data_IF_227717975163
#
_entry.id   IF_227717975163
#
_cell.length_a   1.000
_cell.length_b   1.000
_cell.length_c   1.000
_cell.angle_alpha   90.00
_cell.angle_beta   90.00
_cell.angle_gamma   90.00
#
_symmetry.space_group_name_H-M   'P 1'
#
loop_
_entity.id
_entity.type
_entity.pdbx_description
1 polymer ?
#
# COMPACT_ATOMS: atom_id res chain seq x y z
N UNK A 1 -62.07 21.96 -22.67
CA UNK A 1 -60.87 21.51 -21.68
C UNK A 1 -60.56 20.13 -22.01
N UNK A 2 -59.45 19.72 -22.72
CA UNK A 2 -58.99 17.95 -22.68
C UNK A 2 -58.85 17.55 -21.46
N UNK A 3 -59.63 16.30 -21.29
CA UNK A 3 -59.42 15.73 -20.12
C UNK A 3 -57.68 14.79 -20.42
N UNK A 4 -57.20 15.24 -19.25
CA UNK A 4 -55.66 14.33 -19.42
C UNK A 4 -55.72 13.03 -18.93
N UNK A 5 -55.49 11.91 -19.34
CA UNK A 5 -55.94 10.60 -18.30
C UNK A 5 -55.16 11.18 -17.97
N UNK A 6 -55.57 10.64 -16.22
CA UNK A 6 -54.82 10.36 -15.15
C UNK A 6 -53.85 9.41 -15.31
N UNK A 7 -52.88 8.87 -14.79
CA UNK A 7 -52.22 7.22 -15.03
C UNK A 7 -53.02 6.25 -13.88
N UNK A 8 -53.31 5.18 -14.27
CA UNK A 8 -54.03 3.98 -13.62
C UNK A 8 -53.37 4.02 -12.36
N UNK A 9 -53.62 3.61 -11.17
CA UNK A 9 -52.69 2.97 -10.19
C UNK A 9 -51.74 2.07 -10.35
N UNK A 10 -52.29 0.59 -11.38
CA UNK A 10 -51.45 0.03 -11.63
C UNK A 10 -50.18 0.46 -12.29
N UNK A 11 -50.60 1.10 -13.15
CA UNK A 11 -49.51 2.37 -13.76
C UNK A 11 -48.18 2.67 -12.94
N UNK A 12 -48.88 3.37 -12.31
CA UNK A 12 -48.08 4.20 -11.42
C UNK A 12 -47.11 3.33 -10.45
N UNK A 13 -47.58 2.03 -10.13
CA UNK A 13 -46.79 1.06 -9.42
C UNK A 13 -45.49 0.20 -9.96
N UNK A 14 -46.13 0.21 -11.64
CA UNK A 14 -44.65 -0.27 -12.02
C UNK A 14 -43.85 0.73 -12.53
N UNK A 15 -44.56 2.23 -12.40
CA UNK A 15 -43.17 3.00 -13.01
C UNK A 15 -42.45 3.29 -11.34
N UNK A 16 -42.92 3.15 -10.50
CA UNK A 16 -42.35 3.56 -9.13
C UNK A 16 -41.59 2.30 -8.70
N UNK A 17 -41.63 0.79 -8.70
CA UNK A 17 -40.95 -0.27 -8.91
C UNK A 17 -39.77 -0.17 -9.34
N UNK A 18 -39.70 0.07 -11.37
CA UNK A 18 -38.69 0.62 -12.06
C UNK A 18 -38.00 1.87 -11.58
N UNK A 19 -38.73 2.39 -11.28
CA UNK A 19 -38.01 4.14 -10.47
C UNK A 19 -36.61 3.44 -9.25
N UNK A 20 -37.79 2.93 -8.43
CA UNK A 20 -36.67 2.23 -6.92
C UNK A 20 -35.82 1.20 -7.68
N UNK A 21 -35.72 0.23 -8.53
CA UNK A 21 -34.98 -0.76 -8.74
C UNK A 21 -33.86 0.07 -9.45
N UNK A 22 -33.97 1.49 -10.48
CA UNK A 22 -32.62 1.37 -10.77
C UNK A 22 -32.27 2.82 -10.24
N UNK A 23 -32.90 3.56 -9.01
CA UNK A 23 -32.12 4.18 -8.06
C UNK A 23 -31.39 3.13 -7.39
N UNK A 24 -31.65 1.92 -6.92
CA UNK A 24 -31.07 1.04 -6.01
C UNK A 24 -29.72 0.36 -6.65
N UNK A 25 -30.26 0.35 -8.32
CA UNK A 25 -28.94 -0.01 -8.90
C UNK A 25 -28.04 1.26 -9.20
N UNK A 26 -28.23 2.81 -9.50
CA UNK A 26 -27.69 3.56 -9.38
C UNK A 26 -26.46 3.78 -8.02
N UNK A 27 -27.35 3.88 -6.63
CA UNK A 27 -26.55 3.78 -5.60
C UNK A 27 -25.78 2.76 -5.46
N UNK A 28 -26.06 1.86 -6.02
CA UNK A 28 -24.90 0.32 -5.68
C UNK A 28 -23.67 0.45 -6.73
N UNK A 29 -24.12 1.76 -7.71
CA UNK A 29 -22.73 1.21 -8.77
C UNK A 29 -22.35 2.78 -8.51
N UNK A 30 -22.28 3.63 -8.13
CA UNK A 30 -21.66 4.55 -8.11
C UNK A 30 -19.97 4.63 -6.86
N UNK A 31 -19.38 3.71 -8.01
CA UNK A 31 -18.10 4.04 -7.46
C UNK A 31 -17.59 4.98 -6.68
N UNK A 32 -16.51 5.20 -6.56
CA UNK A 32 -15.94 6.38 -5.96
C UNK A 32 -15.44 7.30 -7.42
N UNK A 33 -15.74 8.51 -7.76
CA UNK A 33 -15.23 9.30 -8.66
C UNK A 33 -13.87 9.16 -8.25
N UNK A 34 -12.91 9.04 -9.73
CA UNK A 34 -11.50 9.00 -9.46
C UNK A 34 -10.99 10.04 -8.79
N UNK A 35 -11.49 11.16 -8.43
CA UNK A 35 -11.14 11.97 -7.69
C UNK A 35 -10.92 11.14 -6.13
N UNK A 36 -11.76 10.77 -5.67
CA UNK A 36 -11.44 10.22 -4.39
C UNK A 36 -10.72 9.19 -3.78
N UNK A 37 -9.98 8.40 -5.33
CA UNK A 37 -8.82 7.68 -5.76
C UNK A 37 -7.66 7.88 -4.68
N UNK A 38 -6.92 9.20 -4.92
CA UNK A 38 -5.67 9.47 -4.32
C UNK A 38 -5.90 10.02 -2.40
N UNK A 39 -7.06 10.06 -2.48
CA UNK A 39 -7.09 10.36 -0.37
C UNK A 39 -7.57 8.71 -0.50
N UNK A 40 -8.08 7.86 -1.15
CA UNK A 40 -8.10 6.34 -0.39
C UNK A 40 -6.19 5.83 -0.55
N UNK A 41 -6.02 6.27 -1.64
CA UNK A 41 -4.65 5.56 -1.63
C UNK A 41 -3.61 6.20 -0.74
N UNK A 42 -3.33 7.47 -0.42
CA UNK A 42 -2.86 8.13 0.48
C UNK A 42 -3.25 7.61 1.81
N UNK A 43 -4.67 7.13 2.48
CA UNK A 43 -4.80 6.64 3.86
C UNK A 43 -4.86 5.27 3.93
N UNK A 44 -4.56 4.37 2.85
CA UNK A 44 -4.05 3.34 2.81
C UNK A 44 -2.53 3.30 3.24
N UNK A 45 -1.69 3.71 2.73
CA UNK A 45 -0.34 4.17 2.56
C UNK A 45 -0.25 4.81 4.17
N UNK A 46 -0.58 5.65 4.39
CA UNK A 46 -0.22 6.49 6.29
C UNK A 46 -0.62 5.58 7.04
N UNK A 47 -1.33 4.63 6.93
CA UNK A 47 -2.22 3.73 8.26
C UNK A 47 -1.05 2.64 7.76
N UNK A 48 -0.94 2.12 6.82
CA UNK A 48 -0.15 0.95 7.04
C UNK A 48 1.21 1.83 7.73
N UNK A 49 1.88 2.74 7.15
CA UNK A 49 3.15 3.14 7.11
C UNK A 49 3.28 3.27 9.25
N UNK A 50 2.21 4.50 9.59
CA UNK A 50 1.79 4.62 10.57
C UNK A 50 1.96 3.01 11.14
N UNK A 51 1.31 2.16 11.47
CA UNK A 51 1.10 1.21 12.06
C UNK A 51 2.49 -0.31 11.65
N UNK A 52 3.30 -0.10 10.55
CA UNK A 52 4.25 -0.58 10.80
C UNK A 52 5.53 0.05 11.51
N UNK A 53 5.77 1.25 11.73
CA UNK A 53 6.30 2.36 12.19
C UNK A 53 6.01 1.60 13.57
N UNK A 54 5.14 1.71 14.24
CA UNK A 54 4.81 1.43 15.95
C UNK A 54 5.07 0.10 16.06
N UNK A 55 4.96 -1.23 14.99
CA UNK A 55 4.88 -2.20 15.67
C UNK A 55 6.91 -2.23 15.70
N UNK A 56 7.50 -1.41 15.03
CA UNK A 56 8.79 -1.58 14.79
C UNK A 56 9.22 -0.79 16.14
N UNK A 57 9.10 0.46 16.87
CA UNK A 57 9.05 0.99 17.77
C UNK A 57 8.94 0.49 19.33
N UNK A 58 7.62 -0.10 19.19
CA UNK A 58 7.60 -1.65 19.94
C UNK A 58 8.09 -2.75 20.13
N UNK A 59 8.79 -3.00 18.84
CA UNK A 59 9.41 -4.10 18.90
C UNK A 59 11.34 -3.67 19.63
N UNK A 60 11.31 -2.48 19.30
CA UNK A 60 12.12 -1.68 19.92
C UNK A 60 12.56 -1.57 21.65
N UNK A 61 11.27 -1.07 21.80
CA UNK A 61 11.19 -0.87 23.72
C UNK A 61 11.24 -1.98 23.99
N UNK A 62 10.90 -3.21 23.45
CA UNK A 62 10.42 -4.55 23.70
C UNK A 62 12.26 -5.19 24.64
N UNK A 63 12.84 -4.88 23.81
CA UNK A 63 14.53 -5.53 23.80
C UNK A 63 14.97 -5.43 24.82
N UNK A 64 14.91 -4.27 25.74
CA UNK A 64 15.10 -4.47 26.77
C UNK A 64 14.86 -4.92 28.50
N UNK A 65 12.79 -4.98 27.58
CA UNK A 65 11.94 -5.42 29.00
C UNK A 65 12.19 -6.77 29.50
N UNK A 66 12.59 -6.83 30.52
CA UNK A 66 12.78 -8.22 31.21
C UNK A 66 11.28 -8.72 31.24
N UNK A 67 11.21 -10.31 30.92
CA UNK A 67 9.79 -11.23 30.58
C UNK A 67 9.30 -10.99 29.70
N UNK A 68 9.58 -10.10 28.77
CA UNK A 68 8.83 -9.79 27.29
C UNK A 68 9.32 -11.03 26.66
N UNK A 69 8.14 -11.57 25.45
CA UNK A 69 8.61 -12.71 24.73
C UNK A 69 9.49 -12.25 23.27
N UNK A 70 10.08 -13.08 23.01
CA UNK A 70 11.12 -12.81 21.81
C UNK A 70 10.43 -12.12 20.91
N UNK A 71 9.46 -12.97 20.39
CA UNK A 71 8.64 -12.88 19.09
C UNK A 71 8.16 -11.24 19.16
N UNK A 72 7.65 -10.47 20.58
CA UNK A 72 7.24 -9.06 20.80
C UNK A 72 8.92 -7.95 20.61
N UNK A 73 10.11 -8.65 20.81
CA UNK A 73 10.94 -7.87 20.50
C UNK A 73 11.93 -7.76 19.07
N UNK A 74 10.98 -8.20 18.34
CA UNK A 74 11.09 -8.16 16.78
C UNK A 74 9.73 -7.88 15.63
N UNK A 75 10.24 -7.34 14.92
CA UNK A 75 9.46 -7.04 13.61
C UNK A 75 9.35 -8.18 13.40
N UNK A 76 8.28 -8.56 13.00
CA UNK A 76 7.38 -10.17 11.93
C UNK A 76 8.76 -9.98 11.18
N UNK A 77 9.40 -11.22 11.07
CA UNK A 77 10.17 -11.69 9.99
C UNK A 77 11.64 -11.51 10.58
N UNK A 78 11.87 -10.23 10.96
CA UNK A 78 13.09 -10.02 11.71
C UNK A 78 14.20 -11.40 12.23
N UNK A 79 13.34 -12.11 12.90
CA UNK A 79 13.53 -13.47 13.35
C UNK A 79 14.71 -14.54 12.91
N UNK A 80 15.48 -14.86 12.94
CA UNK A 80 16.14 -16.22 12.07
C UNK A 80 15.19 -17.10 12.00
N UNK A 81 15.28 -18.08 11.11
CA UNK A 81 14.54 -19.61 10.88
C UNK A 81 12.93 -19.26 11.29
N UNK A 82 12.48 -18.13 11.07
CA UNK A 82 10.86 -18.19 10.75
C UNK A 82 10.32 -18.29 9.35
N UNK A 83 9.58 -19.40 9.66
CA UNK A 83 8.49 -19.45 7.86
C UNK A 83 7.67 -18.24 7.74
N UNK A 84 8.13 -18.23 6.17
CA UNK A 84 7.48 -16.58 5.74
C UNK A 84 5.77 -16.49 5.83
N UNK A 85 4.90 -17.81 6.24
CA UNK A 85 3.67 -17.80 6.08
C UNK A 85 3.44 -17.36 8.17
N UNK A 86 4.32 -17.39 8.49
CA UNK A 86 4.26 -18.03 9.97
C UNK A 86 4.57 -16.45 10.41
N UNK A 87 5.60 -15.35 9.37
CA UNK A 87 5.89 -14.35 10.02
C UNK A 87 5.17 -13.48 9.31
N UNK A 88 4.15 -13.76 7.91
CA UNK A 88 3.11 -13.14 7.62
C UNK A 88 1.87 -12.89 8.65
N UNK A 89 1.38 -14.40 9.20
CA UNK A 89 0.83 -14.21 10.19
C UNK A 89 0.74 -13.22 11.34
N UNK A 90 2.08 -12.97 11.69
CA UNK A 90 2.65 -12.26 12.97
C UNK A 90 2.42 -10.62 12.57
N UNK A 91 2.82 -10.70 11.09
CA UNK A 91 2.31 -9.49 11.00
C UNK A 91 0.94 -8.84 10.82
N UNK A 92 0.11 -10.05 10.25
CA UNK A 92 -0.95 -9.87 10.28
C UNK A 92 -1.84 -9.24 12.08
N UNK A 93 -1.45 -9.94 12.96
CA UNK A 93 -1.99 -9.80 14.06
C UNK A 93 -1.28 -8.34 14.62
N UNK A 94 -0.06 -8.08 14.56
CA UNK A 94 0.53 -6.57 15.36
C UNK A 94 -0.44 -5.68 14.51
N UNK A 95 -0.84 -5.96 13.10
CA UNK A 95 -1.27 -4.49 11.77
C UNK A 95 -3.06 -4.39 12.85
N UNK A 96 -3.14 -5.68 13.08
CA UNK A 96 -4.72 -5.51 12.86
C UNK A 96 -5.45 -5.81 14.56
N UNK A 97 -6.26 -5.33 14.75
CA UNK A 97 -6.96 -5.29 16.53
C UNK A 97 -7.97 -6.26 16.15
N UNK A 98 -7.88 -7.83 17.15
CA UNK A 98 -9.03 -8.56 16.84
C UNK A 98 -10.20 -7.61 17.96
N UNK A 99 -11.47 -7.53 16.88
CA UNK A 99 -12.67 -6.62 17.48
C UNK A 99 -13.48 -7.51 18.59
N UNK A 100 -13.66 -8.85 18.53
CA UNK A 100 -13.86 -9.80 19.80
C UNK A 100 -12.38 -10.52 20.03
N UNK A 101 -11.65 -9.97 20.75
CA UNK A 101 -10.35 -10.99 21.73
C UNK A 101 -11.20 -12.19 22.80
N UNK A 102 -10.39 -12.95 22.81
CA UNK A 102 -10.74 -13.88 24.10
C UNK A 102 -10.42 -13.72 25.29
N UNK A 103 -9.37 -12.93 25.56
CA UNK A 103 -8.33 -12.51 26.22
C UNK A 103 -7.71 -10.96 26.46
N UNK A 104 -7.21 -10.89 27.32
CA UNK A 104 -6.34 -9.02 27.32
C UNK A 104 -5.12 -8.98 25.93
N UNK A 105 -4.49 -10.05 26.23
CA UNK A 105 -3.46 -10.25 25.49
C UNK A 105 -3.60 -10.24 24.25
N UNK A 106 -5.08 -10.70 23.68
CA UNK A 106 -5.54 -10.86 22.33
C UNK A 106 -6.04 -9.11 21.73
N UNK A 107 -6.11 -8.48 22.94
CA UNK A 107 -7.06 -6.98 22.67
C UNK A 107 -5.51 -6.33 22.48
N UNK A 108 -4.21 -6.33 22.71
CA UNK A 108 -3.35 -5.20 22.52
C UNK A 108 -2.52 -5.38 21.28
N UNK A 109 -2.67 -5.93 20.44
CA UNK A 109 -1.60 -6.61 19.29
C UNK A 109 -1.15 -5.81 18.11
N UNK A 110 -2.62 -5.23 17.78
CA UNK A 110 -2.86 -4.66 16.46
C UNK A 110 -2.97 -2.80 16.53
N UNK A 111 -2.99 -2.50 15.51
CA UNK A 111 -2.46 -0.62 15.37
C UNK A 111 -3.43 -0.48 14.78
N UNK A 112 -4.32 -1.18 13.84
CA UNK A 112 -5.47 -1.00 13.18
C UNK A 112 -6.94 -1.54 13.54
N UNK A 113 -7.99 -0.53 13.98
CA UNK A 113 -9.26 -0.72 14.16
C UNK A 113 -9.55 -1.51 12.87
N UNK A 114 -10.26 -2.52 13.27
CA UNK A 114 -10.79 -3.98 12.28
C UNK A 114 -12.42 -3.93 12.55
N UNK A 115 -13.17 -4.50 11.97
CA UNK A 115 -14.58 -4.48 11.59
C UNK A 115 -14.81 -6.55 11.56
N UNK A 116 -13.52 -7.22 10.65
CA UNK A 116 -13.34 -8.43 10.58
C UNK A 116 -12.08 -9.12 10.86
N UNK A 117 -11.94 -9.84 11.30
CA UNK A 117 -10.42 -10.31 11.65
C UNK A 117 -10.09 -11.88 11.26
N UNK A 118 -9.00 -11.88 10.47
CA UNK A 118 -8.67 -13.34 10.12
C UNK A 118 -7.39 -13.95 10.54
N UNK A 119 -6.48 -13.02 11.42
CA UNK A 119 -4.99 -13.12 11.52
C UNK A 119 -4.78 -14.36 12.85
N UNK A 120 -5.43 -14.93 13.00
CA UNK A 120 -5.45 -15.87 13.99
C UNK A 120 -5.45 -17.72 13.28
N UNK A 121 -6.36 -18.56 13.58
CA UNK A 121 -6.36 -19.75 13.23
C UNK A 121 -6.76 -19.61 11.57
N UNK A 122 -7.74 -18.66 11.39
CA UNK A 122 -8.09 -19.00 9.90
C UNK A 122 -7.42 -17.98 8.63
N UNK A 123 -5.86 -17.61 9.11
CA UNK A 123 -5.22 -16.92 8.50
C UNK A 123 -4.98 -17.05 7.24
N UNK A 124 -4.40 -16.68 6.15
CA UNK A 124 -4.54 -17.32 5.17
C UNK A 124 -3.38 -16.01 4.07
N UNK A 125 -2.75 -16.70 3.29
CA UNK A 125 -1.84 -15.46 2.49
C UNK A 125 -2.27 -15.83 1.22
N UNK A 126 -2.34 -14.32 0.58
CA UNK A 126 -2.30 -14.21 -0.97
C UNK A 126 -1.22 -14.66 -1.75
N UNK A 127 -1.37 -15.32 -3.18
CA UNK A 127 0.36 -15.72 -3.84
C UNK A 127 0.76 -14.26 -3.59
N UNK A 128 1.90 -13.89 -4.21
CA UNK A 128 2.34 -12.51 -4.44
C UNK A 128 2.08 -12.21 -5.82
N UNK A 129 2.09 -13.42 -6.78
CA UNK A 129 1.68 -13.40 -8.15
C UNK A 129 0.18 -12.40 -8.17
N UNK A 130 -0.19 -12.22 -6.85
CA UNK A 130 -1.75 -11.55 -6.91
C UNK A 130 -2.68 -11.50 -8.26
N UNK A 131 -3.48 -12.36 -8.09
CA UNK A 131 -4.76 -12.34 -9.64
C UNK A 131 -5.95 -11.79 -8.71
N UNK A 132 -6.97 -11.44 -9.58
CA UNK A 132 -8.35 -11.04 -8.68
C UNK A 132 -9.46 -12.29 -8.47
N UNK A 133 -8.58 -13.63 -8.55
CA UNK A 133 -9.39 -14.57 -7.88
C UNK A 133 -8.88 -14.90 -6.38
N UNK A 134 -7.54 -14.73 -6.24
CA UNK A 134 -6.77 -14.15 -4.81
C UNK A 134 -7.09 -13.78 -3.83
N UNK A 135 -7.95 -12.27 -4.53
CA UNK A 135 -8.38 -10.92 -3.49
C UNK A 135 -9.80 -11.30 -3.17
N UNK A 136 -10.41 -12.34 -2.56
CA UNK A 136 -11.96 -12.84 -2.77
C UNK A 136 -11.89 -12.60 -1.20
N UNK A 137 -13.15 -12.73 -0.69
CA UNK A 137 -13.29 -12.15 1.17
C UNK A 137 -13.01 -13.28 1.83
N UNK A 138 -12.65 -14.34 1.39
CA UNK A 138 -12.37 -15.78 2.24
C UNK A 138 -10.92 -15.70 2.29
N UNK A 139 -10.26 -14.83 1.48
CA UNK A 139 -9.02 -14.90 1.95
C UNK A 139 -8.84 -13.52 2.04
N UNK A 140 -8.76 -12.82 2.74
CA UNK A 140 -8.69 -11.52 3.68
C UNK A 140 -8.09 -11.65 4.61
N UNK A 141 -6.98 -11.30 5.50
CA UNK A 141 -6.48 -11.27 6.08
C UNK A 141 -7.17 -10.30 7.38
N UNK A 142 -7.81 -9.31 6.94
CA UNK A 142 -8.58 -8.49 7.80
C UNK A 142 -9.65 -7.52 6.97
N UNK A 143 -10.40 -6.66 7.61
CA UNK A 143 -11.08 -5.67 6.88
C UNK A 143 -10.61 -4.04 8.31
N UNK A 144 -10.38 -3.21 7.67
CA UNK A 144 -10.43 -2.00 8.91
C UNK A 144 -11.47 -1.25 8.67
N UNK A 145 -11.66 -0.83 9.69
CA UNK A 145 -12.59 0.09 10.02
C UNK A 145 -13.71 1.30 8.76
N UNK A 146 -12.18 1.52 8.03
CA UNK A 146 -12.59 2.49 6.89
C UNK A 146 -13.47 1.54 5.73
N UNK A 147 -13.57 0.99 6.26
CA UNK A 147 -14.01 -0.59 5.36
C UNK A 147 -12.70 -1.22 4.31
N UNK A 148 -11.82 -0.56 4.04
CA UNK A 148 -10.55 -1.06 3.18
C UNK A 148 -10.22 -3.02 3.71
N UNK A 149 -10.23 -3.93 2.65
CA UNK A 149 -9.72 -5.43 2.98
C UNK A 149 -8.29 -5.10 2.70
N UNK A 150 -7.47 -6.14 3.76
CA UNK A 150 -6.17 -6.63 3.49
C UNK A 150 -5.96 -7.88 3.01
N UNK A 151 -5.01 -7.98 2.17
CA UNK A 151 -3.98 -9.56 2.33
C UNK A 151 -2.94 -9.24 2.11
N UNK A 152 -2.16 -10.31 2.65
CA UNK A 152 -0.52 -10.33 3.01
C UNK A 152 -0.09 -11.44 2.73
N UNK A 153 0.86 -11.37 1.85
CA UNK A 153 1.65 -12.71 0.76
C UNK A 153 2.70 -12.94 1.92
N UNK A 154 3.03 -14.42 1.97
CA UNK A 154 4.45 -15.08 2.44
C UNK A 154 5.38 -13.74 2.75
N UNK A 155 5.73 -13.75 3.66
CA UNK A 155 7.48 -13.33 3.86
C UNK A 155 8.57 -13.54 2.28
N UNK A 156 8.88 -12.38 1.93
CA UNK A 156 10.12 -12.22 0.27
C UNK A 156 10.87 -11.82 0.84
N UNK A 157 12.44 -12.11 -0.07
CA UNK A 157 13.39 -11.44 0.06
C UNK A 157 14.03 -10.65 -1.24
N UNK A 158 14.61 -10.31 -1.38
CA UNK A 158 15.33 -9.16 -2.32
C UNK A 158 16.97 -8.97 -2.04
N UNK A 159 17.81 -9.39 -2.97
CA UNK A 159 19.28 -8.91 -2.91
C UNK A 159 19.34 -7.61 -3.46
N UNK A 160 20.09 -6.54 -3.11
CA UNK A 160 20.23 -5.53 -3.61
C UNK A 160 21.80 -5.00 -3.50
N UNK A 161 22.58 -4.80 -4.41
CA UNK A 161 23.86 -4.33 -4.29
C UNK A 161 23.93 -3.08 -3.98
N UNK A 162 24.84 -2.86 -2.77
CA UNK A 162 24.75 -1.43 -2.42
C UNK A 162 26.10 -1.21 -3.17
N UNK A 163 26.16 0.19 -3.53
CA UNK A 163 27.39 0.92 -4.32
C UNK A 163 28.08 1.91 -2.75
N UNK A 164 27.81 2.10 -1.65
CA UNK A 164 28.11 2.93 -0.81
C UNK A 164 28.49 2.37 0.45
N UNK A 165 28.20 1.00 0.38
CA UNK A 165 28.82 -0.40 0.99
C UNK A 165 29.58 -1.15 0.34
N UNK A 166 30.52 -0.84 -0.92
CA UNK A 166 31.82 -1.36 -1.56
C UNK A 166 30.54 -2.56 -2.55
N UNK A 167 29.37 -2.17 -3.00
CA UNK A 167 28.84 -3.47 -3.74
C UNK A 167 28.47 -4.62 -3.15
N UNK A 168 28.16 -4.91 -1.63
CA UNK A 168 27.82 -5.73 -1.15
C UNK A 168 27.03 -5.85 -1.43
N UNK A 169 26.36 -7.27 -0.92
CA UNK A 169 24.97 -7.94 -1.33
C UNK A 169 24.35 -7.61 0.26
N UNK A 170 22.74 -6.71 -0.21
CA UNK A 170 22.20 -6.61 1.18
C UNK A 170 21.26 -7.55 0.28
N UNK A 171 20.56 -8.44 1.38
CA UNK A 171 19.59 -8.92 1.80
C UNK A 171 18.37 -8.32 2.70
N UNK A 172 17.43 -7.91 2.44
CA UNK A 172 16.54 -7.31 2.53
C UNK A 172 15.36 -8.23 2.56
N UNK A 173 14.46 -8.26 3.32
CA UNK A 173 13.22 -9.14 3.53
C UNK A 173 12.32 -8.57 3.81
N UNK A 174 11.23 -8.69 3.11
CA UNK A 174 9.48 -8.03 2.98
C UNK A 174 8.45 -8.55 2.97
N UNK A 175 7.52 -8.18 2.85
CA UNK A 175 5.82 -8.54 3.02
C UNK A 175 5.10 -7.55 1.46
N UNK A 176 4.58 -8.39 0.86
CA UNK A 176 3.42 -7.88 0.20
C UNK A 176 2.09 -7.72 0.63
N UNK A 177 1.99 -6.49 0.83
CA UNK A 177 0.17 -5.58 1.46
C UNK A 177 -0.07 -5.73 0.50
N UNK A 178 -1.71 -6.45 -0.11
CA UNK A 178 -2.62 -6.07 -0.94
C UNK A 178 -3.53 -5.14 -0.25
N UNK A 179 -4.21 -3.77 -0.60
CA UNK A 179 -4.97 -3.00 0.10
C UNK A 179 -6.51 -3.16 -1.20
N UNK A 180 -7.49 -3.22 -1.00
CA UNK A 180 -8.01 -3.21 -1.39
C UNK A 180 -9.76 -1.63 -1.02
N UNK A 181 -9.05 -0.61 -1.58
CA UNK A 181 -9.86 0.40 -1.48
C UNK A 181 -10.95 0.67 -1.78
N UNK A 182 -11.62 -0.13 -2.44
CA UNK A 182 -13.19 -0.18 -2.59
C UNK A 182 -14.06 -1.21 -2.05
N UNK A 183 -13.50 -1.99 -1.80
CA UNK A 183 -13.71 -2.88 -0.55
C UNK A 183 -15.17 -3.94 -1.08
N UNK A 184 -16.63 -3.80 -0.96
CA UNK A 184 -17.60 -4.42 -1.44
C UNK A 184 -18.37 -3.92 -2.73
N UNK A 185 -17.37 -2.58 -3.29
CA UNK A 185 -18.13 -1.43 -4.26
C UNK A 185 -17.51 -2.41 -5.73
N UNK A 186 -17.56 -3.86 -6.01
CA UNK A 186 -16.93 -4.50 -7.04
C UNK A 186 -18.00 -4.48 -8.78
N UNK A 187 -16.94 -4.67 -9.69
CA UNK A 187 -15.96 -5.82 -9.18
C UNK A 187 -14.72 -4.63 -9.34
N UNK A 188 -13.89 -5.45 -8.00
CA UNK A 188 -12.26 -5.00 -7.70
C UNK A 188 -11.30 -5.63 -8.84
N UNK A 189 -10.47 -5.03 -8.77
CA UNK A 189 -9.00 -5.40 -9.73
C UNK A 189 -7.92 -4.99 -9.23
N UNK A 190 -7.02 -5.65 -9.42
CA UNK A 190 -5.65 -5.87 -9.01
C UNK A 190 -4.83 -5.66 -10.28
N UNK A 191 -5.13 -5.75 -11.09
CA UNK A 191 -4.83 -5.90 -12.86
C UNK A 191 -4.77 -4.52 -13.52
N UNK A 192 -3.62 -4.04 -14.30
CA UNK A 192 -4.36 -2.71 -14.73
C UNK A 192 -4.24 -3.31 -16.09
N UNK A 193 -5.57 -3.05 -16.87
CA UNK A 193 -6.04 -3.09 -17.88
C UNK A 193 -5.48 -1.43 -19.02
N UNK A 194 -4.49 -1.53 -19.92
CA UNK A 194 -4.11 -0.06 -20.51
C UNK A 194 -5.27 -0.28 -21.46
N UNK A 195 -5.62 -0.68 -21.91
CA UNK A 195 -7.32 -0.40 -23.19
C UNK A 195 -8.27 0.47 -22.55
N UNK A 196 -8.54 0.01 -20.79
CA UNK A 196 -9.79 0.29 -20.74
C UNK A 196 -9.23 1.60 -19.56
N UNK A 197 -8.16 1.98 -19.76
CA UNK A 197 -7.66 3.05 -18.46
C UNK A 197 -8.17 3.05 -16.75
N UNK A 198 -8.87 2.03 -16.43
CA UNK A 198 -9.88 2.26 -15.36
C UNK A 198 -8.66 2.09 -14.59
N UNK A 199 -8.74 2.62 -13.35
CA UNK A 199 -8.16 2.78 -11.99
C UNK A 199 -8.19 0.95 -11.63
N UNK A 200 -7.34 0.53 -10.96
CA UNK A 200 -7.20 -0.83 -10.41
C UNK A 200 -7.55 -0.41 -8.61
N UNK A 201 -8.48 -0.93 -8.26
CA UNK A 201 -9.39 -1.45 -6.91
C UNK A 201 -8.19 -1.57 -5.42
N UNK A 202 -7.30 -2.46 -6.21
CA UNK A 202 -6.68 -3.34 -4.71
C UNK A 202 -5.28 -2.77 -5.59
N UNK A 203 -4.12 -2.45 -4.46
CA UNK A 203 -2.96 -1.61 -4.76
C UNK A 203 -2.30 -2.30 -3.84
N UNK A 204 -0.94 -3.12 -4.05
CA UNK A 204 0.27 -3.33 -3.33
C UNK A 204 0.94 -2.38 -2.70
N UNK A 205 1.62 -2.55 -1.55
CA UNK A 205 2.86 -2.12 -0.60
C UNK A 205 3.77 -3.10 -0.12
N UNK A 206 4.66 -2.74 -0.35
CA UNK A 206 5.98 -3.52 0.88
C UNK A 206 6.07 -2.73 1.69
N UNK A 207 6.44 -3.67 2.91
CA UNK A 207 6.51 -3.62 3.95
C UNK A 207 8.35 -3.91 4.33
N UNK A 208 9.20 -3.67 4.97
CA UNK A 208 9.90 -4.13 5.08
C UNK A 208 10.45 -4.07 6.59
N UNK A 209 11.21 -4.67 7.00
CA UNK A 209 11.61 -5.32 8.46
C UNK A 209 11.81 -3.80 9.44
N UNK A 210 12.14 -3.19 8.85
CA UNK A 210 12.71 -1.61 9.29
C UNK A 210 11.97 -1.10 9.88
N UNK A 211 9.86 -1.01 9.36
CA UNK A 211 8.70 -0.78 9.58
C UNK A 211 8.35 0.06 8.62
N UNK A 212 9.36 0.39 7.42
CA UNK A 212 9.33 1.38 6.54
C UNK A 212 8.13 0.44 5.72
N UNK A 213 7.20 1.14 4.90
CA UNK A 213 5.84 0.71 3.97
C UNK A 213 6.56 1.99 2.51
N UNK A 214 6.72 1.11 1.48
CA UNK A 214 7.35 1.58 0.08
C UNK A 214 5.78 1.33 -0.83
N UNK A 215 5.02 2.36 -1.21
CA UNK A 215 4.36 2.32 -2.03
C UNK A 215 4.97 1.53 -3.73
N UNK A 216 4.23 0.65 -4.05
CA UNK A 216 4.29 -0.13 -5.51
C UNK A 216 3.51 -0.22 -6.79
N UNK A 217 3.88 -0.66 -7.60
CA UNK A 217 2.74 -1.42 -8.38
C UNK A 217 2.91 0.32 -9.92
N UNK A 218 1.67 -0.53 -10.41
CA UNK A 218 1.06 0.70 -11.42
C UNK A 218 0.60 1.95 -10.02
N UNK A 219 -0.06 2.29 -9.16
CA UNK A 219 -0.29 3.32 -8.58
C UNK A 219 0.75 4.52 -8.58
N UNK A 220 1.93 4.13 -8.66
CA UNK A 220 3.46 4.82 -8.45
C UNK A 220 3.19 5.56 -9.76
N UNK A 221 2.78 5.17 -10.72
CA UNK A 221 2.92 5.65 -12.21
C UNK A 221 1.81 6.24 -12.43
N UNK A 222 0.59 6.39 -11.91
CA UNK A 222 -1.09 6.92 -12.31
C UNK A 222 -0.78 8.53 -11.27
N UNK A 223 -0.87 9.50 -11.46
CA UNK A 223 -0.78 10.74 -11.01
C UNK A 223 -2.42 10.55 -10.12
N UNK A 224 -3.45 10.01 -10.44
CA UNK A 224 -4.55 10.09 -9.90
C UNK A 224 -4.52 9.13 -8.15
N UNK A 225 -3.40 8.47 -8.30
CA UNK A 225 -3.19 7.93 -6.78
C UNK A 225 -2.44 8.50 -6.28
N UNK A 226 -1.42 8.69 -6.68
CA UNK A 226 0.21 9.48 -5.87
C UNK A 226 0.89 10.48 -6.54
N UNK A 227 1.17 11.39 -5.83
CA UNK A 227 2.33 12.38 -6.25
C UNK A 227 2.98 12.64 -5.22
N UNK A 228 4.69 12.75 -5.58
CA UNK A 228 5.56 13.13 -4.37
C UNK A 228 6.47 14.56 -5.30
N UNK A 229 7.07 14.97 -4.20
CA UNK A 229 8.42 15.82 -4.46
C UNK A 229 9.42 15.36 -4.57
N UNK A 230 10.62 16.00 -4.62
CA UNK A 230 11.75 15.19 -4.35
C UNK A 230 12.78 16.55 -3.42
N UNK A 231 12.94 16.20 -2.33
CA UNK A 231 13.23 17.08 -1.27
C UNK A 231 14.95 17.00 -1.49
N UNK A 232 15.44 18.40 -1.48
CA UNK A 232 17.08 18.44 -1.72
C UNK A 232 17.93 18.19 -0.20
N UNK A 233 18.68 17.72 -0.31
CA UNK A 233 19.18 17.88 0.77
C UNK A 233 20.15 18.93 0.83
N UNK A 234 19.52 20.21 1.40
CA UNK A 234 20.83 21.03 1.40
C UNK A 234 20.53 21.88 2.98
N UNK A 235 21.56 22.55 3.47
CA UNK A 235 21.77 23.23 4.83
C UNK A 235 21.21 24.40 5.39
N UNK A 236 19.50 23.77 5.95
CA UNK A 236 18.49 24.83 6.52
C UNK A 236 18.10 25.69 6.05
N UNK A 237 17.19 24.47 4.56
CA UNK A 237 16.17 25.64 3.78
C UNK A 237 15.28 24.13 3.21
N UNK A 238 14.41 23.77 3.48
CA UNK A 238 13.96 22.43 2.94
C UNK A 238 13.74 23.54 1.37
N UNK A 239 14.58 22.54 0.34
CA UNK A 239 14.19 22.93 -1.21
C UNK A 239 13.27 21.56 -1.49
N UNK A 240 12.10 21.86 -2.31
CA UNK A 240 11.47 21.08 -3.09
C UNK A 240 11.68 21.04 -4.73
N UNK A 241 11.39 19.76 -5.66
CA UNK A 241 11.21 19.92 -6.82
C UNK A 241 10.17 21.22 -7.32
N UNK A 242 10.04 21.76 -8.44
CA UNK A 242 9.69 23.03 -8.45
C UNK A 242 7.55 22.12 -8.46
N UNK A 243 7.42 21.05 -9.08
CA UNK A 243 5.92 20.48 -9.81
C UNK A 243 5.87 19.17 -9.11
N UNK A 244 4.88 18.59 -8.20
CA UNK A 244 4.31 17.38 -8.00
C UNK A 244 4.63 16.19 -9.19
N UNK A 245 5.08 15.38 -9.28
CA UNK A 245 5.03 14.37 -10.09
C UNK A 245 4.18 13.01 -9.85
N UNK A 246 4.26 12.18 -10.51
CA UNK A 246 3.67 10.56 -10.32
C UNK A 246 5.04 9.90 -9.16
N UNK A 247 4.71 9.57 -8.29
CA UNK A 247 5.42 9.14 -7.44
C UNK A 247 7.12 7.77 -8.25
N UNK A 248 7.08 7.08 -9.09
CA UNK A 248 7.67 6.93 -9.70
C UNK A 248 8.27 7.52 -10.51
N UNK A 249 8.32 8.44 -11.44
CA UNK A 249 8.88 9.66 -11.67
C UNK A 249 9.83 10.49 -11.04
N UNK A 250 9.44 10.65 -9.82
CA UNK A 250 10.20 11.40 -8.74
C UNK A 250 11.50 10.72 -8.42
N UNK A 251 10.55 9.51 -7.82
CA UNK A 251 11.95 8.00 -7.84
C UNK A 251 12.96 8.24 -8.76
N UNK A 252 12.93 8.37 -9.80
CA UNK A 252 13.80 7.97 -11.22
C UNK A 252 14.42 9.65 -11.53
N UNK A 253 13.91 10.87 -10.59
CA UNK A 253 14.05 12.10 -10.88
C UNK A 253 15.37 12.10 -9.75
N UNK A 254 15.03 11.57 -8.53
CA UNK A 254 15.93 11.41 -7.49
C UNK A 254 16.88 10.61 -7.56
N UNK A 255 17.28 9.49 -7.97
CA UNK A 255 18.00 8.40 -7.84
C UNK A 255 18.18 7.81 -9.21
N UNK A 256 18.00 8.05 -10.60
CA UNK A 256 18.47 7.67 -11.80
C UNK A 256 18.41 6.05 -11.68
N UNK A 257 17.66 5.35 -11.68
CA UNK A 257 17.85 3.62 -10.81
C UNK A 257 19.37 3.37 -9.48
N UNK A 258 19.61 4.23 -9.11
CA UNK A 258 20.85 3.92 -8.24
C UNK A 258 20.07 3.41 -7.38
N UNK A 259 20.50 2.36 -6.10
CA UNK A 259 19.97 1.84 -5.42
C UNK A 259 20.78 2.15 -3.63
N UNK A 260 20.28 2.68 -3.19
CA UNK A 260 21.03 2.95 -1.68
C UNK A 260 20.93 2.00 -0.48
N UNK A 261 20.30 1.14 -0.23
CA UNK A 261 19.75 -0.04 0.79
C UNK A 261 20.08 0.31 1.78
N UNK A 262 20.94 0.59 2.67
CA UNK A 262 21.44 1.21 3.55
C UNK A 262 21.26 2.85 4.10
N UNK A 263 20.89 3.45 3.28
CA UNK A 263 21.05 5.00 3.53
C UNK A 263 19.09 5.19 2.91
N UNK A 264 18.94 5.24 2.10
CA UNK A 264 17.43 5.16 1.52
C UNK A 264 16.63 3.92 0.81
N UNK A 265 15.47 3.57 1.78
CA UNK A 265 14.98 2.60 1.52
C UNK A 265 13.76 2.91 0.21
N UNK A 266 13.52 4.22 -0.28
CA UNK A 266 12.66 5.01 -0.95
C UNK A 266 13.49 4.62 -2.50
N UNK A 267 14.84 4.31 -2.60
CA UNK A 267 15.80 3.73 -3.87
C UNK A 267 15.65 2.46 -4.50
N UNK A 268 15.00 1.89 -3.50
CA UNK A 268 14.74 0.23 -4.01
C UNK A 268 13.73 -0.16 -4.83
N UNK A 269 13.57 0.79 -6.03
CA UNK A 269 12.40 0.82 -6.70
C UNK A 269 12.86 0.23 -7.92
N UNK A 270 14.34 -0.07 -8.51
CA UNK A 270 14.83 -0.83 -9.34
C UNK A 270 14.82 -2.55 -8.94
N UNK A 271 15.37 -2.87 -7.91
CA UNK A 271 14.80 -3.99 -7.49
C UNK A 271 13.59 -4.22 -6.68
N UNK A 272 12.52 -4.04 -6.34
CA UNK A 272 11.14 -4.35 -6.38
C UNK A 272 10.32 -4.19 -7.91
N UNK A 273 11.29 -3.59 -8.83
CA UNK A 273 10.16 -3.95 -10.02
C UNK A 273 10.79 -5.11 -10.61
N UNK A 274 11.98 -5.50 -10.21
CA UNK A 274 12.59 -7.01 -10.48
C UNK A 274 11.84 -8.25 -10.12
N UNK A 275 11.82 -7.78 -8.72
CA UNK A 275 11.18 -8.75 -7.85
C UNK A 275 9.56 -9.04 -8.01
N UNK A 276 9.15 -8.08 -8.33
CA UNK A 276 7.71 -8.13 -9.00
C UNK A 276 6.88 -8.30 -10.40
N UNK A 277 7.72 -8.65 -11.28
CA UNK A 277 8.08 -9.28 -12.59
C UNK A 277 6.95 -10.54 -12.97
N UNK A 278 6.21 -10.23 -14.10
CA UNK A 278 4.66 -11.64 -13.71
C UNK A 278 3.99 -11.32 -13.00
N UNK A 279 3.88 -10.10 -11.83
CA UNK A 279 3.20 -9.72 -10.63
C UNK A 279 1.86 -9.25 -11.01
N UNK A 280 1.01 -8.87 -10.60
CA UNK A 280 -0.21 -7.75 -10.88
C UNK A 280 0.63 -6.65 -10.30
N UNK A 281 1.64 -6.79 -9.40
CA UNK A 281 1.99 -5.57 -9.04
C UNK A 281 2.93 -5.17 -10.18
N UNK A 282 3.07 -5.64 -10.78
CA UNK A 282 4.15 -5.43 -12.33
C UNK A 282 3.89 -3.97 -12.88
N UNK A 283 5.02 -2.79 -13.09
CA UNK A 283 4.49 -2.21 -14.16
C UNK A 283 4.90 -2.46 -15.24
N UNK A 284 3.62 -2.26 -15.80
CA UNK A 284 4.25 -2.82 -17.20
C UNK A 284 3.58 -1.52 -17.78
N UNK A 285 5.04 -1.23 -19.43
CA UNK A 285 4.73 -0.23 -20.24
C UNK A 285 4.26 1.04 -19.83
N UNK A 286 5.29 1.66 -18.80
CA UNK A 286 5.65 2.66 -18.40
C UNK A 286 6.78 3.05 -18.82
N UNK A 287 6.70 4.78 -19.53
CA UNK A 287 7.99 5.59 -19.63
C UNK A 287 8.06 6.64 -19.20
N UNK A 288 8.76 6.51 -18.08
CA UNK A 288 8.97 7.83 -17.42
C UNK A 288 9.03 9.03 -17.96
N UNK A 289 8.72 10.47 -17.64
CA UNK A 289 8.52 11.41 -18.22
C UNK A 289 9.62 12.06 -17.57
N UNK A 290 10.77 12.01 -16.87
CA UNK A 290 11.50 12.67 -16.68
C UNK A 290 13.21 12.43 -17.60
N UNK A 291 13.75 13.56 -17.92
CA UNK A 291 14.94 13.65 -18.70
C UNK A 291 16.01 14.02 -18.06
N UNK A 292 16.93 12.98 -17.77
CA UNK A 292 17.91 13.09 -16.25
C UNK A 292 17.72 13.51 -14.76
N UNK A 293 19.32 12.81 -14.06
CA UNK A 293 18.62 12.93 -12.67
C UNK A 293 18.59 14.22 -12.42
N UNK A 294 18.31 14.90 -10.90
CA UNK A 294 18.22 16.67 -10.58
C UNK A 294 19.25 16.55 -10.25
N UNK A 295 20.71 17.29 -10.16
CA UNK A 295 21.84 17.91 -10.05
C UNK A 295 21.93 18.08 -8.64
N UNK A 296 21.09 17.90 -8.03
CA UNK A 296 20.95 18.62 -6.30
C UNK A 296 20.89 17.64 -5.60
N UNK A 297 20.64 16.22 -6.35
CA UNK A 297 20.50 14.84 -5.97
C UNK A 297 22.29 13.87 -5.72
N UNK A 298 23.05 15.01 -6.70
CA UNK A 298 24.22 13.90 -6.84
C UNK A 298 25.18 13.52 -5.61
N UNK A 299 25.51 12.23 -5.11
CA UNK A 299 26.57 12.18 -4.22
C UNK A 299 28.30 12.94 -4.59
N UNK A 300 28.48 13.67 -3.97
CA UNK A 300 29.24 14.36 -4.29
C UNK A 300 30.75 13.42 -3.85
N UNK A 301 30.34 12.67 -2.87
CA UNK A 301 31.36 11.68 -2.05
C UNK A 301 30.86 10.74 -1.77
N UNK A 302 30.96 9.23 -1.49
CA UNK A 302 30.96 8.34 -0.90
C UNK A 302 29.93 8.70 0.07
N UNK A 303 30.92 9.46 1.29
CA UNK A 303 30.97 9.77 2.43
C UNK A 303 30.20 11.02 2.68
N UNK A 304 29.17 11.44 1.92
CA UNK A 304 28.97 12.91 2.28
C UNK A 304 27.66 13.19 1.48
N UNK A 305 26.25 13.24 2.46
CA UNK A 305 25.40 13.38 2.11
C UNK A 305 25.16 14.77 1.02
N UNK A 306 24.63 14.22 -0.18
CA UNK A 306 23.11 14.76 0.04
C UNK A 306 22.07 13.69 -1.06
N UNK A 307 21.60 12.64 -0.15
CA UNK A 307 20.65 11.63 -0.63
C UNK A 307 19.41 12.29 -0.57
N UNK A 308 19.12 12.86 -1.62
CA UNK A 308 17.16 13.65 -1.78
C UNK A 308 16.12 12.32 -1.53
N UNK A 309 15.56 12.97 -0.53
CA UNK A 309 14.58 12.82 -0.19
C UNK A 309 13.22 12.59 -0.73
N UNK A 310 11.99 11.31 -1.17
CA UNK A 310 11.28 11.37 -1.63
C UNK A 310 10.01 11.64 -0.73
N UNK A 311 9.19 12.91 -0.87
CA UNK A 311 8.44 13.46 0.22
C UNK A 311 7.15 12.85 -0.28
N UNK A 312 6.00 11.92 0.20
CA UNK A 312 4.89 12.10 -0.61
C UNK A 312 3.98 12.98 -0.25
N UNK A 313 3.68 13.16 -1.11
CA UNK A 313 2.36 14.68 -1.19
C UNK A 313 0.89 13.90 -0.43
N UNK A 314 0.85 14.72 0.65
CA UNK A 314 -0.71 14.56 1.59
C UNK A 314 -1.70 14.99 0.33
N UNK A 315 -2.52 14.34 0.20
CA UNK A 315 -3.90 15.11 -0.63
C UNK A 315 -4.48 15.36 0.79
N UNK A 316 -4.94 16.59 1.15
CA UNK A 316 -5.79 17.00 2.03
C UNK A 316 -7.24 16.81 1.54
N UNK A 317 -8.27 15.92 2.06
CA UNK A 317 -9.82 16.81 1.97
C UNK A 317 -10.45 18.21 1.41
N UNK A 318 -11.02 18.83 0.64
CA UNK A 318 -11.42 19.86 0.65
C UNK A 318 -12.72 19.54 0.95
#
# INVERSE_FOLDING_TARGET
MKNLKAFSIPELLIVIGITGVICAMMLTVVKPTDKYLPYAYYNAYYTLATAAYNIKEDARDLQNTEGAEDVDKAFPGDMENVDSTTAAKELCRKLATNPNPANEEENKLGYLNTTVYNCGANFKTVPIKGSDSDFKKENMAFRSSNSMRYFISPMQKVTVKDPLNGNTDVELKYFLVWVDLNAERGPNTATWNSNKKKAIDIVPFIILMDGTVLPTGFPTTDSRYLTAHVQYSASNTEQFSQSPRPYYDSVIAAFNKNEYPVHDVYSLFSSFQKALKGTAAEIKSYTPSVTGFDEKCTLESVNDAPICTIVIDEKKKF
#
